data_IF_220824827986
#
_entry.id   IF_220824827986
#
_cell.length_a   1.000
_cell.length_b   1.000
_cell.length_c   1.000
_cell.angle_alpha   90.00
_cell.angle_beta   90.00
_cell.angle_gamma   90.00
#
_symmetry.space_group_name_H-M   'P 1'
#
loop_
_entity.id
_entity.type
_entity.pdbx_description
1 polymer ?
#
# COMPACT_ATOMS: atom_id res chain seq x y z
N UNK A 1 -8.06 6.80 3.81
CA UNK A 1 -7.99 5.72 3.20
C UNK A 1 -9.33 5.65 2.34
N UNK A 2 -9.23 6.02 0.36
CA UNK A 2 -10.43 6.45 -0.34
C UNK A 2 -11.71 5.43 -0.24
N UNK A 3 -12.71 6.25 -0.09
CA UNK A 3 -14.67 5.95 -0.07
C UNK A 3 -14.63 6.04 -1.52
N UNK A 4 -15.22 5.37 -2.35
CA UNK A 4 -15.49 5.02 -3.51
C UNK A 4 -16.94 5.25 -3.75
N UNK A 5 -17.51 6.15 -4.46
CA UNK A 5 -19.16 6.39 -4.07
C UNK A 5 -19.50 6.54 -5.95
N UNK A 6 -20.68 5.50 -6.02
CA UNK A 6 -21.20 5.61 -7.47
C UNK A 6 -22.64 5.31 -7.66
N UNK A 7 -23.78 5.90 -7.64
CA UNK A 7 -24.86 5.99 -7.59
C UNK A 7 -25.13 5.71 -6.26
N UNK A 8 -25.75 4.34 -5.52
CA UNK A 8 -26.36 4.03 -4.17
C UNK A 8 -25.16 3.08 -3.68
N UNK A 9 -23.97 2.96 -4.47
CA UNK A 9 -22.58 1.95 -4.42
C UNK A 9 -22.05 2.66 -3.33
N UNK A 10 -21.03 1.64 -2.48
CA UNK A 10 -20.23 2.64 -1.59
C UNK A 10 -18.98 1.18 -1.16
N UNK A 11 -17.77 1.76 -1.74
CA UNK A 11 -16.44 0.97 -1.50
C UNK A 11 -15.67 1.53 -0.56
N UNK A 12 -14.99 0.73 0.28
CA UNK A 12 -13.89 1.18 0.85
C UNK A 12 -12.60 0.71 0.47
N UNK A 13 -11.48 1.43 0.13
CA UNK A 13 -10.49 1.12 -0.19
C UNK A 13 -9.00 1.30 0.55
N UNK A 14 -8.56 0.09 1.72
CA UNK A 14 -7.43 0.44 2.55
C UNK A 14 -6.50 0.58 1.57
N UNK A 15 -5.64 1.63 1.33
CA UNK A 15 -4.54 2.40 0.57
C UNK A 15 -3.51 1.70 1.16
N UNK A 16 -2.95 1.24 1.44
CA UNK A 16 -1.21 0.30 1.68
C UNK A 16 -0.40 1.04 0.78
N UNK A 17 0.46 2.29 1.10
CA UNK A 17 1.36 2.26 0.64
C UNK A 17 1.91 1.58 -0.29
N UNK A 18 2.63 2.14 -1.61
CA UNK A 18 3.54 0.99 -2.28
C UNK A 18 2.76 -0.64 -2.35
N UNK A 19 1.72 -0.64 -3.02
CA UNK A 19 1.25 -1.41 -3.23
C UNK A 19 -0.19 -0.96 -3.81
N UNK A 20 0.56 -0.47 -4.97
CA UNK A 20 -0.70 -0.20 -6.19
C UNK A 20 -2.10 0.81 -6.28
N UNK A 21 -1.56 1.39 -4.82
CA UNK A 21 -2.88 2.61 -4.82
C UNK A 21 -3.34 3.41 -5.52
N UNK A 22 -2.38 4.11 -6.17
CA UNK A 22 -2.75 5.50 -6.85
C UNK A 22 -3.33 4.61 -8.56
N UNK A 23 -2.74 3.41 -8.77
CA UNK A 23 -3.47 2.59 -9.36
C UNK A 23 -5.05 2.76 -9.94
N UNK A 24 -5.37 1.91 -8.34
CA UNK A 24 -6.96 1.93 -7.76
C UNK A 24 -7.78 2.83 -7.81
N UNK A 25 -7.23 4.17 -7.25
CA UNK A 25 -7.88 5.06 -7.34
C UNK A 25 -8.20 6.04 -8.34
N UNK A 26 -7.14 5.97 -9.11
CA UNK A 26 -7.05 6.68 -10.57
C UNK A 26 -8.09 5.38 -11.58
N UNK A 27 -8.21 4.11 -11.45
CA UNK A 27 -8.93 3.66 -11.89
C UNK A 27 -10.63 3.42 -11.62
N UNK A 28 -11.01 4.15 -10.33
CA UNK A 28 -11.91 4.35 -10.11
C UNK A 28 -12.52 5.30 -10.16
N UNK A 29 -11.96 6.63 -10.29
CA UNK A 29 -12.03 8.13 -10.43
C UNK A 29 -12.29 8.17 -12.29
N UNK A 30 -11.56 7.54 -13.08
CA UNK A 30 -11.98 7.44 -14.51
C UNK A 30 -12.84 6.55 -14.98
N UNK A 31 -13.53 5.86 -13.69
CA UNK A 31 -14.46 4.59 -14.30
C UNK A 31 -15.78 5.57 -13.45
N UNK A 32 -15.72 7.05 -13.47
CA UNK A 32 -17.12 7.65 -13.16
C UNK A 32 -17.25 7.23 -11.54
N UNK A 33 -16.29 7.04 -10.37
CA UNK A 33 -16.77 6.95 -9.26
C UNK A 33 -15.80 8.05 -8.18
N UNK A 34 -17.20 8.32 -7.59
CA UNK A 34 -16.20 9.92 -6.74
C UNK A 34 -15.69 9.39 -5.76
N UNK A 35 -14.19 10.10 -5.19
CA UNK A 35 -13.52 9.62 -4.50
C UNK A 35 -13.67 10.56 -3.13
N UNK A 36 -14.04 9.86 -1.73
CA UNK A 36 -13.53 11.16 -0.55
C UNK A 36 -12.23 10.34 0.50
N UNK A 37 -12.37 10.95 1.74
CA UNK A 37 -11.51 10.75 2.38
C UNK A 37 -10.11 10.36 1.57
N UNK A 38 -9.90 11.57 0.96
CA UNK A 38 -8.39 11.25 0.11
C UNK A 38 -7.85 12.98 0.59
N UNK A 39 -6.82 12.96 1.00
CA UNK A 39 -6.39 14.27 1.51
C UNK A 39 -4.95 13.56 2.42
N UNK A 40 -3.49 14.65 1.58
CA UNK A 40 -2.28 14.44 2.41
C UNK A 40 -2.12 15.43 3.81
N UNK A 41 -1.84 15.06 4.89
CA UNK A 41 -1.18 15.81 5.77
C UNK A 41 0.05 16.71 5.55
N UNK A 42 -0.12 17.99 5.94
CA UNK A 42 1.36 18.57 6.04
C UNK A 42 2.57 17.87 6.71
N UNK A 43 1.91 17.74 7.77
CA UNK A 43 3.25 16.58 8.95
C UNK A 43 3.48 15.71 8.27
N UNK A 44 4.67 14.95 8.07
CA UNK A 44 4.64 13.59 7.55
C UNK A 44 4.57 12.51 8.39
N UNK A 45 4.65 13.21 10.26
CA UNK A 45 4.81 12.04 10.97
C UNK A 45 3.00 12.21 10.91
N UNK A 46 2.02 12.40 10.99
CA UNK A 46 0.81 12.36 10.73
C UNK A 46 -0.21 11.65 9.27
N UNK A 47 -0.71 10.64 9.48
CA UNK A 47 -0.78 9.92 8.51
C UNK A 47 -2.01 10.80 7.76
N UNK A 48 -2.04 11.40 6.32
CA UNK A 48 -2.91 11.43 5.67
C UNK A 48 -4.52 10.92 5.26
N UNK A 49 -5.82 11.06 5.50
CA UNK A 49 -6.78 10.63 4.98
C UNK A 49 -6.75 9.06 4.72
N UNK A 50 -5.80 9.45 2.96
CA UNK A 50 -5.86 8.85 2.58
C UNK A 50 -4.73 7.33 2.74
N UNK A 51 -4.27 7.23 4.18
CA UNK A 51 -3.03 6.06 4.56
C UNK A 51 -3.66 5.87 5.80
N UNK A 52 -4.62 6.23 6.29
CA UNK A 52 -5.19 5.43 7.31
C UNK A 52 -5.47 4.28 7.75
N UNK A 53 -5.16 3.62 9.01
CA UNK A 53 -5.08 2.35 8.80
C UNK A 53 -6.93 2.10 8.72
N UNK A 54 -7.61 0.76 8.84
CA UNK A 54 -8.94 0.37 8.61
C UNK A 54 -9.89 1.34 10.14
N UNK A 55 -8.85 0.79 11.40
CA UNK A 55 -9.61 1.42 12.32
C UNK A 55 -9.50 3.18 12.50
N UNK A 56 -8.34 3.90 12.09
CA UNK A 56 -8.37 5.22 11.82
C UNK A 56 -9.53 5.01 10.82
N UNK A 57 -9.65 4.80 9.96
CA UNK A 57 -10.94 5.68 9.35
C UNK A 57 -12.16 5.02 10.13
N UNK A 58 -12.34 3.82 10.36
CA UNK A 58 -13.92 3.81 11.15
C UNK A 58 -14.13 4.67 12.34
N UNK A 59 -13.28 5.24 12.75
CA UNK A 59 -13.14 6.28 13.55
C UNK A 59 -13.88 7.87 13.61
N UNK A 60 -13.81 7.57 11.97
CA UNK A 60 -14.21 8.93 11.25
C UNK A 60 -15.80 8.75 10.08
N UNK A 61 -15.70 7.74 10.00
CA UNK A 61 -16.95 6.55 9.16
C UNK A 61 -17.44 5.16 9.73
N UNK A 62 -18.33 6.08 10.83
CA UNK A 62 -19.58 5.09 11.68
C UNK A 62 -19.77 3.93 10.88
N UNK A 63 -20.48 4.11 9.72
CA UNK A 63 -21.04 2.94 9.08
C UNK A 63 -19.82 2.15 7.68
N UNK A 64 -18.80 2.13 7.97
CA UNK A 64 -17.42 1.99 7.23
C UNK A 64 -17.90 0.34 7.30
N UNK A 65 -18.52 -0.32 8.44
CA UNK A 65 -18.19 -2.24 7.92
C UNK A 65 -19.80 -2.25 7.11
N UNK A 66 -20.31 -1.38 7.10
CA UNK A 66 -21.41 -1.50 6.55
C UNK A 66 -21.71 -2.08 5.00
N UNK A 67 -20.54 -1.90 4.35
CA UNK A 67 -20.16 -1.46 2.45
C UNK A 67 -19.06 -2.63 2.55
N UNK A 68 -18.54 -3.08 1.26
CA UNK A 68 -17.71 -3.82 1.29
C UNK A 68 -16.36 -3.14 1.01
N UNK A 69 -15.13 -3.81 1.32
CA UNK A 69 -13.80 -2.94 1.93
C UNK A 69 -12.80 -4.41 1.29
N UNK A 70 -11.48 -3.43 0.11
CA UNK A 70 -10.84 -4.31 -0.19
C UNK A 70 -9.26 -3.30 0.28
N UNK A 71 -8.51 -4.45 0.59
CA UNK A 71 -7.07 -3.86 0.46
C UNK A 71 -6.43 -4.97 -0.65
N UNK A 72 -5.07 -3.77 -1.14
CA UNK A 72 -3.92 -4.99 -1.47
C UNK A 72 -2.57 -4.66 -0.76
N UNK A 73 -1.79 -5.80 -1.15
CA UNK A 73 -0.98 -6.00 -0.21
C UNK A 73 0.33 -6.82 -1.42
N UNK A 74 1.47 -6.65 -1.37
CA UNK A 74 2.56 -6.73 -2.32
C UNK A 74 3.82 -7.20 -1.08
N UNK A 75 4.82 -8.14 -1.86
CA UNK A 75 5.72 -8.67 -0.81
C UNK A 75 6.71 -7.81 -0.45
N UNK A 76 6.71 -7.81 0.75
CA UNK A 76 7.17 -7.38 1.84
C UNK A 76 8.94 -6.45 1.50
N UNK A 77 9.57 -7.14 0.73
CA UNK A 77 10.93 -6.89 0.26
C UNK A 77 10.85 -5.65 -1.01
N UNK A 78 9.92 -6.47 -2.08
CA UNK A 78 9.14 -5.36 -3.16
C UNK A 78 8.75 -4.07 -2.65
N UNK A 79 8.06 -3.96 -1.66
CA UNK A 79 7.18 -3.39 -1.00
C UNK A 79 8.80 -1.79 -0.65
N UNK A 80 9.55 -2.64 0.02
CA UNK A 80 10.58 -1.89 0.66
C UNK A 80 11.76 -0.81 -0.61
N UNK A 81 11.92 -2.14 -1.31
CA UNK A 81 12.78 -1.68 -2.30
C UNK A 81 11.59 -0.03 -3.07
N UNK A 82 10.46 -0.36 -3.43
CA UNK A 82 9.39 0.52 -3.98
C UNK A 82 9.52 1.70 -3.45
N UNK A 83 9.46 1.72 -1.91
CA UNK A 83 9.52 3.07 -1.41
C UNK A 83 10.81 3.61 -1.07
N UNK A 84 12.25 2.70 -1.35
CA UNK A 84 13.55 3.43 -1.11
C UNK A 84 13.40 4.18 -2.38
N UNK A 85 12.76 3.96 -3.96
CA UNK A 85 12.93 4.39 -4.53
C UNK A 85 12.07 5.59 -5.04
N UNK A 86 11.00 4.98 -4.55
CA UNK A 86 10.11 6.48 -4.73
C UNK A 86 10.53 7.64 -3.48
N UNK A 87 11.05 7.57 -2.44
CA UNK A 87 11.65 8.57 -1.73
C UNK A 87 12.82 9.15 -2.09
N UNK A 88 13.85 8.50 -3.11
CA UNK A 88 14.67 8.69 -3.95
C UNK A 88 15.05 9.44 -5.12
N UNK A 89 13.82 8.75 -5.83
CA UNK A 89 13.69 9.92 -7.09
C UNK A 89 12.50 10.60 -7.47
N UNK A 90 11.52 10.57 -6.81
CA UNK A 90 10.17 11.32 -7.12
C UNK A 90 10.12 12.06 -5.80
N UNK A 91 10.47 11.68 -4.64
CA UNK A 91 10.36 12.94 -2.99
C UNK A 91 11.87 13.58 -3.41
N UNK A 92 12.69 13.33 -3.81
CA UNK A 92 14.09 13.18 -3.89
C UNK A 92 14.88 13.84 -2.26
N UNK A 93 13.96 13.05 -0.92
CA UNK A 93 14.23 13.05 0.22
C UNK A 93 15.21 12.14 0.76
N UNK A 94 15.45 11.34 0.27
CA UNK A 94 16.78 10.47 0.26
C UNK A 94 17.80 10.58 -0.57
N UNK A 95 19.41 10.50 -0.55
CA UNK A 95 20.25 10.22 -1.35
C UNK A 95 21.12 8.72 -0.64
N UNK A 96 20.56 8.33 0.42
CA UNK A 96 21.35 6.95 1.42
C UNK A 96 20.92 5.96 0.59
N UNK A 97 21.94 5.37 0.58
CA UNK A 97 21.64 3.57 -0.06
C UNK A 97 20.62 3.13 -0.19
N UNK A 98 20.40 1.72 -0.39
CA UNK A 98 19.46 0.79 0.30
C UNK A 98 19.62 0.55 1.75
N UNK A 99 20.85 0.15 2.09
CA UNK A 99 20.86 -0.41 3.13
C UNK A 99 20.95 0.31 4.16
N UNK A 100 21.76 1.52 3.77
CA UNK A 100 20.92 2.82 5.26
C UNK A 100 19.64 3.09 5.43
N UNK A 101 19.15 2.88 4.22
CA UNK A 101 17.44 3.26 4.33
C UNK A 101 16.68 2.20 5.18
N UNK A 102 17.14 0.80 5.04
CA UNK A 102 16.34 -0.20 5.81
C UNK A 102 16.52 0.22 7.46
N UNK A 103 17.99 0.35 7.15
CA UNK A 103 18.29 0.73 9.11
C UNK A 103 17.24 1.93 9.56
N UNK A 104 17.42 2.95 8.79
CA UNK A 104 16.87 3.98 9.23
C UNK A 104 15.22 3.53 9.17
N UNK A 105 14.59 3.25 8.08
CA UNK A 105 13.23 2.46 8.87
C UNK A 105 13.17 1.16 10.12
N UNK A 106 14.27 0.96 10.52
CA UNK A 106 13.84 -0.14 11.08
C UNK A 106 14.06 0.59 12.65
N UNK A 107 14.90 1.25 12.48
CA UNK A 107 15.34 2.62 13.76
C UNK A 107 13.66 3.64 13.73
N UNK A 108 13.09 3.93 12.84
CA UNK A 108 12.09 4.88 13.04
C UNK A 108 10.84 3.93 13.33
N UNK A 109 10.84 3.12 12.99
CA UNK A 109 9.54 2.38 13.33
C UNK A 109 9.63 1.80 15.19
N UNK A 110 10.68 1.94 15.81
CA UNK A 110 10.69 1.80 17.02
C UNK A 110 9.83 2.73 17.54
N UNK A 111 10.22 3.93 17.42
CA UNK A 111 9.72 5.35 17.88
C UNK A 111 8.03 5.96 17.34
N UNK A 112 8.16 5.68 16.61
CA UNK A 112 6.34 5.70 15.76
C UNK A 112 6.28 4.83 14.06
N UNK A 113 5.07 4.08 14.39
CA UNK A 113 4.27 3.55 13.22
C UNK A 113 3.74 4.34 12.25
N UNK A 114 3.44 6.04 12.82
CA UNK A 114 3.09 6.49 11.66
C UNK A 114 3.85 7.04 10.94
N UNK A 115 5.28 6.97 11.30
CA UNK A 115 6.39 7.91 10.70
C UNK A 115 6.34 7.69 9.03
N UNK A 116 6.71 8.94 8.17
CA UNK A 116 6.13 9.27 7.07
C UNK A 116 4.94 8.63 6.14
N UNK A 117 4.19 9.16 6.97
CA UNK A 117 2.61 8.80 6.42
C UNK A 117 1.94 7.96 6.35
N UNK A 118 2.69 6.71 7.21
CA UNK A 118 2.27 5.66 7.95
C UNK A 118 3.06 4.26 6.22
N UNK A 119 3.78 4.96 5.57
CA UNK A 119 4.72 4.19 4.46
C UNK A 119 5.55 3.45 4.67
N UNK A 120 5.63 3.65 6.29
CA UNK A 120 7.09 2.59 6.73
C UNK A 120 6.55 1.25 7.38
N UNK A 121 4.54 1.64 7.52
CA UNK A 121 4.21 0.55 8.81
C UNK A 121 4.20 -0.64 8.34
N UNK A 122 3.60 -1.83 8.87
CA UNK A 122 3.47 -3.49 8.22
C UNK A 122 2.17 -2.95 7.58
N UNK A 123 1.96 -4.33 6.96
CA UNK A 123 0.95 -3.86 5.96
C UNK A 123 0.09 -4.90 6.90
N UNK A 124 0.14 -5.88 7.65
CA UNK A 124 -0.85 -5.79 8.54
C UNK A 124 -1.38 -5.00 9.64
N UNK A 125 -1.01 -4.66 9.95
CA UNK A 125 -1.34 -3.14 11.12
C UNK A 125 -2.42 -2.30 10.63
N UNK A 126 -2.85 -2.66 8.89
CA UNK A 126 -3.95 -1.99 8.28
C UNK A 126 -5.07 -3.16 7.88
N UNK A 127 -5.01 -4.21 8.10
CA UNK A 127 -5.91 -5.47 7.92
C UNK A 127 -6.56 -6.11 8.90
N UNK A 128 -7.61 -6.28 9.11
CA UNK A 128 -8.83 -5.97 10.16
C UNK A 128 -9.44 -7.24 9.23
N UNK A 129 -10.11 -7.99 10.18
CA UNK A 129 -11.00 -9.20 10.08
C UNK A 129 -12.68 -8.34 9.32
N UNK A 130 -12.96 -7.39 9.02
CA UNK A 130 -13.58 -6.66 9.05
C UNK A 130 -13.88 -6.11 7.35
N UNK A 131 -12.30 -6.45 6.44
CA UNK A 131 -11.95 -6.34 5.18
C UNK A 131 -12.56 -7.52 4.69
N UNK A 132 -13.36 -7.11 3.98
CA UNK A 132 -13.92 -8.47 2.90
C UNK A 132 -12.75 -9.34 1.63
N UNK A 133 -12.22 -8.37 1.38
CA UNK A 133 -10.66 -9.28 0.16
C UNK A 133 -9.65 -8.05 0.29
N UNK A 134 -8.87 -8.99 0.66
CA UNK A 134 -7.51 -8.86 0.51
C UNK A 134 -6.84 -9.33 -0.53
N UNK A 135 -6.21 -8.55 -1.10
CA UNK A 135 -5.52 -8.75 -3.06
C UNK A 135 -4.33 -8.64 -2.89
N UNK A 136 -3.64 -9.99 -3.12
CA UNK A 136 -2.12 -9.81 -3.02
C UNK A 136 -1.94 -9.20 -4.90
N UNK A 137 -0.96 -8.10 -5.04
CA UNK A 137 -0.33 -7.56 -6.21
C UNK A 137 -0.23 -8.28 -7.39
N UNK A 138 0.68 -9.58 -7.02
CA UNK A 138 0.44 -10.48 -7.74
C UNK A 138 -0.51 -11.27 -8.64
N UNK A 139 -1.59 -10.96 -8.18
CA UNK A 139 -3.08 -12.04 -8.75
C UNK A 139 -4.16 -10.51 -9.02
N UNK A 140 -3.66 -9.28 -8.56
CA UNK A 140 -4.63 -7.87 -8.58
C UNK A 140 -5.75 -7.88 -9.58
N UNK A 141 -5.78 -8.68 -10.71
CA UNK A 141 -6.50 -8.25 -11.80
C UNK A 141 -7.29 -9.73 -12.16
N UNK A 142 -7.05 -10.59 -11.60
CA UNK A 142 -7.59 -11.76 -11.06
C UNK A 142 -9.33 -11.37 -9.93
N UNK A 143 -8.30 -11.70 -9.07
CA UNK A 143 -9.09 -11.12 -7.40
C UNK A 143 -9.62 -9.65 -7.25
N UNK A 144 -9.65 -8.63 -8.43
CA UNK A 144 -10.14 -7.61 -8.04
C UNK A 144 -11.62 -8.14 -9.34
N UNK A 145 -11.45 -8.44 -10.78
CA UNK A 145 -12.50 -8.92 -11.17
C UNK A 145 -13.26 -9.65 -10.13
N UNK A 146 -13.07 -10.97 -9.51
CA UNK A 146 -13.60 -12.20 -8.47
C UNK A 146 -14.58 -10.64 -7.74
N UNK A 147 -13.99 -9.75 -6.85
CA UNK A 147 -14.29 -8.77 -6.12
C UNK A 147 -15.49 -7.58 -6.89
N UNK A 148 -15.00 -7.54 -8.18
CA UNK A 148 -15.63 -6.49 -8.64
C UNK A 148 -17.35 -7.12 -9.15
N UNK A 149 -17.53 -8.88 -9.45
CA UNK A 149 -18.36 -9.35 -9.98
C UNK A 149 -19.42 -10.07 -8.77
N UNK A 150 -18.49 -9.80 -7.80
CA UNK A 150 -19.51 -10.58 -6.30
C UNK A 150 -20.03 -9.14 -6.01
N UNK A 151 -19.56 -7.58 -6.09
CA UNK A 151 -20.62 -6.66 -5.21
C UNK A 151 -21.02 -5.91 -6.76
N UNK A 152 -21.03 -6.23 -7.64
CA UNK A 152 -21.47 -6.14 -9.01
C UNK A 152 -21.11 -4.53 -9.16
N UNK A 153 -19.74 -3.91 -9.29
CA UNK A 153 -19.32 -3.13 -9.55
C UNK A 153 -19.42 -2.24 -10.78
N UNK A 154 -19.61 -3.48 -12.13
CA UNK A 154 -19.14 -3.31 -12.85
C UNK A 154 -18.01 -2.64 -13.74
N UNK A 155 -17.14 -3.40 -13.39
CA UNK A 155 -15.32 -3.28 -13.96
C UNK A 155 -15.28 -4.59 -14.80
N UNK A 156 -15.52 -4.21 -15.40
CA UNK A 156 -14.63 -5.34 -17.49
C UNK A 156 -12.96 -5.19 -17.66
N UNK A 157 -12.41 -4.43 -17.17
CA UNK A 157 -11.26 -3.86 -17.44
C UNK A 157 -9.90 -4.42 -16.48
N UNK A 158 -9.15 -4.80 -16.82
CA UNK A 158 -7.79 -5.49 -15.76
C UNK A 158 -7.38 -3.29 -15.04
N UNK A 159 -6.88 -3.39 -13.37
CA UNK A 159 -6.67 -2.02 -13.46
C UNK A 159 -5.30 -1.61 -14.08
N UNK A 160 -5.24 -0.69 -14.64
CA UNK A 160 -4.27 -0.27 -15.43
C UNK A 160 -2.77 0.19 -14.65
N UNK A 161 -2.02 -0.19 -14.89
CA UNK A 161 -0.27 0.04 -13.99
C UNK A 161 -0.48 1.35 -14.11
N UNK A 162 -0.55 2.08 -13.21
CA UNK A 162 -0.08 3.77 -13.32
C UNK A 162 0.82 3.91 -12.47
N UNK A 163 2.34 4.59 -12.88
CA UNK A 163 2.94 4.90 -11.87
C UNK A 163 4.60 4.25 -11.87
N UNK A 164 4.80 3.72 -13.00
CA UNK A 164 5.86 2.91 -13.53
C UNK A 164 6.72 4.02 -13.67
N UNK A 165 7.87 4.70 -12.79
CA UNK A 165 8.77 5.56 -12.96
C UNK A 165 9.15 5.73 -14.37
N UNK A 166 8.77 6.59 -15.21
CA UNK A 166 9.25 6.91 -16.40
C UNK A 166 10.70 7.24 -16.06
N UNK A 167 11.01 7.33 -15.26
CA UNK A 167 12.26 8.11 -14.56
C UNK A 167 13.23 6.88 -14.96
N UNK A 168 14.38 7.04 -15.98
CA UNK A 168 15.46 6.41 -16.62
C UNK A 168 16.25 5.61 -15.72
N UNK A 169 17.11 4.59 -15.92
CA UNK A 169 17.80 3.61 -15.09
C UNK A 169 17.71 3.93 -13.43
N UNK A 170 17.16 3.02 -12.61
CA UNK A 170 17.22 3.33 -11.55
C UNK A 170 19.03 3.00 -10.78
N UNK A 171 19.24 3.36 -9.98
CA UNK A 171 20.55 2.72 -9.24
C UNK A 171 20.32 1.55 -9.06
N UNK A 172 21.31 0.85 -9.85
CA UNK A 172 21.71 -0.50 -9.21
C UNK A 172 21.78 -1.04 -7.69
N UNK A 173 20.61 -1.90 -7.57
CA UNK A 173 20.52 -1.97 -6.26
C UNK A 173 21.85 -3.37 -5.54
N UNK A 174 22.49 -2.59 -4.68
CA UNK A 174 23.51 -2.90 -3.69
C UNK A 174 22.95 -3.51 -2.57
N UNK A 175 22.71 -4.42 -2.60
CA UNK A 175 22.44 -5.44 -0.84
C UNK A 175 23.52 -6.17 -0.32
N UNK A 176 24.02 -5.53 0.83
CA UNK A 176 24.80 -6.16 2.04
C UNK A 176 24.11 -7.21 2.26
N UNK A 177 24.91 -8.09 3.10
CA UNK A 177 24.54 -9.28 3.40
C UNK A 177 23.97 -8.65 4.89
N UNK A 178 22.72 -9.28 5.22
CA UNK A 178 22.18 -9.13 6.57
C UNK A 178 21.21 -8.56 6.26
N UNK A 179 20.52 -6.89 5.01
CA UNK A 179 19.93 -6.44 5.00
C UNK A 179 18.47 -7.15 4.65
N UNK A 180 18.55 -7.88 4.22
CA UNK A 180 17.29 -8.63 3.86
C UNK A 180 16.75 -9.32 4.96
N UNK A 181 17.36 -9.79 6.32
CA UNK A 181 17.00 -10.49 7.09
C UNK A 181 16.29 -9.25 7.69
N UNK A 182 16.94 -7.89 8.23
CA UNK A 182 16.29 -6.80 8.41
C UNK A 182 15.19 -6.57 8.24
N UNK A 183 15.01 -6.65 6.94
CA UNK A 183 13.68 -6.37 6.08
C UNK A 183 12.70 -7.67 6.87
N UNK A 184 12.81 -8.46 6.35
CA UNK A 184 12.15 -9.77 6.97
C UNK A 184 11.92 -9.19 8.61
N UNK A 185 12.82 -9.20 9.51
CA UNK A 185 12.74 -9.25 10.70
C UNK A 185 11.69 -7.73 11.32
N UNK A 186 11.55 -6.64 10.07
CA UNK A 186 10.53 -5.69 10.17
C UNK A 186 9.14 -5.26 10.46
N UNK A 187 9.06 -7.01 8.89
CA UNK A 187 7.75 -7.12 8.37
C UNK A 187 7.51 -8.33 8.20
N UNK A 188 7.91 -9.26 9.79
CA UNK A 188 7.82 -10.87 9.82
C UNK A 188 6.37 -11.17 10.11
N UNK A 189 5.12 -10.18 10.84
CA UNK A 189 4.17 -10.53 10.67
C UNK A 189 3.37 -10.27 9.20
N UNK A 190 3.88 -9.54 8.34
CA UNK A 190 2.98 -9.13 6.99
C UNK A 190 3.38 -10.52 6.08
N UNK A 191 4.63 -11.32 6.00
CA UNK A 191 4.67 -12.70 5.65
C UNK A 191 4.20 -13.42 6.31
N UNK A 192 3.87 -13.71 7.49
CA UNK A 192 3.03 -14.24 7.77
C UNK A 192 1.59 -14.49 7.82
N UNK A 193 1.09 -13.26 7.85
CA UNK A 193 -0.05 -12.79 7.70
C UNK A 193 -1.01 -12.92 6.03
N UNK A 194 -0.11 -12.47 5.28
CA UNK A 194 -0.35 -12.48 4.00
C UNK A 194 0.33 -14.13 3.04
N UNK A 195 1.00 -14.64 3.75
CA UNK A 195 1.22 -16.09 3.26
C UNK A 195 2.68 -15.92 2.29
N UNK A 196 3.47 -14.55 2.24
CA UNK A 196 4.51 -14.59 1.39
C UNK A 196 5.69 -15.43 1.37
N UNK A 197 7.06 -15.78 0.94
CA UNK A 197 7.73 -16.73 0.99
C UNK A 197 9.47 -15.44 1.52
N UNK A 198 9.56 -16.35 2.59
CA UNK A 198 10.63 -15.86 3.21
C UNK A 198 11.61 -15.58 2.44
N UNK A 199 11.94 -16.41 2.00
CA UNK A 199 12.79 -15.98 1.55
C UNK A 199 13.06 -15.04 -0.13
N UNK A 200 14.22 -13.96 0.09
CA UNK A 200 14.18 -13.05 -0.94
C UNK A 200 13.93 -13.30 -2.61
N UNK A 201 13.14 -12.38 -2.80
CA UNK A 201 12.87 -12.57 -4.50
C UNK A 201 13.83 -12.29 -5.33
N UNK A 202 14.03 -12.00 -6.64
CA UNK A 202 15.19 -11.37 -7.09
C UNK A 202 14.28 -10.06 -7.41
N UNK A 203 15.55 -9.23 -6.17
CA UNK A 203 15.39 -7.56 -6.82
C UNK A 203 16.10 -6.97 -7.33
N UNK A 204 15.39 -6.48 -8.85
CA UNK A 204 15.60 -5.82 -9.64
C UNK A 204 15.86 -4.35 -9.11
#
# INVERSE_FOLDING_TARGET
MPIFTKADKKISFIHIPKAAGSSVERYFTESGWEMDYYKSCADPNVPGLHHLTYEGLRGLVPDLDDFPSFCIVRNPYKRMVSEWRWQRTRMRTTKIDFNDFVRRVQVSLKTSKTYWDNHWRPQSDFVTDQIKRVIRIEKLNKSFAEFSDEHELGFTEPIPRFGRSRFGSFPRLKIKEGTLQKVFEIYKDDFEAFGYPTEPPVLK
#
